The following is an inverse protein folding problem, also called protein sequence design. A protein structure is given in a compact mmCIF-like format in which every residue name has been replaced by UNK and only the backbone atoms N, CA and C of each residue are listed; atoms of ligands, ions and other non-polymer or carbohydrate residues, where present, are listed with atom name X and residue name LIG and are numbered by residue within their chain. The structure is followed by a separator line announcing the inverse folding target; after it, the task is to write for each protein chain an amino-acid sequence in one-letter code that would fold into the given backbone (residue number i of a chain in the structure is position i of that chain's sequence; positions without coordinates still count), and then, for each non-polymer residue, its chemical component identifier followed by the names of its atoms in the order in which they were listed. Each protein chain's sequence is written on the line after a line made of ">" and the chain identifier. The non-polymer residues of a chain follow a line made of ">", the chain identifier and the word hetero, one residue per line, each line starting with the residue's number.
data_IF_932543721412
#
_entry.id   IF_932543721412
#
_cell.length_a   1.000
_cell.length_b   1.000
_cell.length_c   1.000
_cell.angle_alpha   90.00
_cell.angle_beta   90.00
_cell.angle_gamma   90.00
#
_symmetry.space_group_name_H-M   'P 1'
#
loop_
_entity.id
_entity.type
_entity.pdbx_description
1 polymer ?
#
# COMPACT_ATOMS: atom_id res chain seq x y z
N UNK A 1 -4.26 -7.85 -0.46
CA UNK A 1 -3.36 -9.24 0.23
C UNK A 1 -3.00 -9.89 -0.70
N UNK A 2 -1.96 -10.62 -0.86
CA UNK A 2 -2.16 -11.59 -1.96
C UNK A 2 -2.69 -12.82 -1.62
N UNK A 3 -4.01 -13.09 -2.18
CA UNK A 3 -4.80 -14.28 -1.57
C UNK A 3 -3.28 -15.65 -1.31
N UNK A 4 -4.04 -16.46 -0.38
CA UNK A 4 -3.38 -17.33 0.49
C UNK A 4 -3.18 -18.41 -0.71
N UNK A 5 -4.53 -18.69 -1.48
CA UNK A 5 -4.08 -19.30 -2.91
C UNK A 5 -3.47 -19.18 -3.70
N UNK A 6 -2.73 -17.69 -3.99
CA UNK A 6 -1.52 -17.66 -5.22
C UNK A 6 -0.59 -18.15 -4.33
N UNK A 7 -0.28 -18.13 -3.11
CA UNK A 7 0.82 -18.24 -2.94
C UNK A 7 1.17 -20.03 -2.74
N UNK A 8 -0.18 -20.40 -2.36
CA UNK A 8 -0.24 -22.14 -2.20
C UNK A 8 -0.12 -22.47 -3.69
N UNK A 9 -0.79 -21.86 -4.39
CA UNK A 9 -0.65 -22.00 -5.85
C UNK A 9 0.75 -22.30 -6.52
N UNK A 10 1.83 -21.42 -6.05
CA UNK A 10 3.05 -21.66 -6.07
C UNK A 10 3.55 -22.38 -5.46
N UNK A 11 3.72 -22.55 -4.27
CA UNK A 11 4.28 -23.80 -3.76
C UNK A 11 4.36 -25.62 -4.21
N UNK A 12 2.96 -25.57 -4.57
CA UNK A 12 2.34 -26.58 -5.44
C UNK A 12 3.32 -26.71 -6.36
N UNK A 13 3.05 -25.77 -7.30
CA UNK A 13 4.33 -25.77 -8.85
C UNK A 13 5.19 -26.22 -8.57
N UNK A 14 6.57 -25.43 -7.66
CA UNK A 14 7.49 -25.54 -7.24
C UNK A 14 7.70 -27.33 -6.68
N UNK A 15 6.67 -27.60 -5.99
CA UNK A 15 6.93 -29.03 -5.47
C UNK A 15 6.27 -29.65 -6.32
N UNK A 16 5.96 -29.86 -7.27
CA UNK A 16 5.54 -30.66 -8.22
C UNK A 16 6.61 -30.89 -9.69
N UNK A 17 7.45 -29.54 -9.40
CA UNK A 17 9.01 -29.49 -10.44
C UNK A 17 9.80 -30.12 -9.77
N UNK A 18 9.86 -29.57 -8.53
CA UNK A 18 10.89 -30.87 -7.87
C UNK A 18 10.72 -31.92 -7.72
N UNK A 19 9.85 -32.67 -7.84
CA UNK A 19 9.27 -34.24 -8.13
C UNK A 19 9.86 -34.65 -9.11
N UNK A 20 9.28 -33.41 -9.95
CA UNK A 20 9.43 -33.86 -11.52
C UNK A 20 10.94 -34.03 -11.94
N UNK A 21 12.02 -33.56 -11.07
CA UNK A 21 13.28 -33.36 -11.55
C UNK A 21 14.14 -34.68 -10.65
N UNK A 22 13.10 -35.31 -9.67
CA UNK A 22 13.46 -36.83 -9.26
C UNK A 22 13.27 -37.55 -9.65
N UNK A 23 11.90 -37.59 -10.69
CA UNK A 23 11.82 -38.64 -11.39
C UNK A 23 12.39 -38.46 -12.97
N UNK A 24 13.02 -37.91 -13.53
CA UNK A 24 13.21 -37.49 -14.64
C UNK A 24 14.81 -36.74 -14.87
N UNK A 25 15.93 -37.69 -14.70
CA UNK A 25 17.31 -36.93 -14.22
C UNK A 25 18.02 -36.99 -15.18
N UNK A 26 17.44 -36.24 -16.56
CA UNK A 26 18.09 -35.77 -17.41
C UNK A 26 18.45 -34.37 -16.97
N UNK A 27 19.81 -34.01 -17.34
CA UNK A 27 20.63 -32.53 -18.09
C UNK A 27 19.85 -31.67 -18.15
N UNK A 28 18.89 -31.62 -19.14
CA UNK A 28 18.05 -30.61 -19.54
C UNK A 28 17.14 -30.01 -18.71
N UNK A 29 16.34 -31.65 -18.21
CA UNK A 29 15.13 -31.30 -17.34
C UNK A 29 15.66 -30.51 -15.93
N UNK A 30 16.81 -30.45 -15.29
CA UNK A 30 17.39 -29.86 -14.28
C UNK A 30 17.59 -28.67 -14.63
N UNK A 31 18.06 -28.30 -15.39
CA UNK A 31 18.39 -26.74 -16.42
C UNK A 31 17.12 -26.08 -16.15
N UNK A 32 16.19 -26.42 -16.64
CA UNK A 32 15.08 -25.94 -16.77
C UNK A 32 14.35 -25.75 -15.98
N UNK A 33 14.01 -26.41 -14.75
CA UNK A 33 13.45 -26.61 -13.68
C UNK A 33 14.52 -25.81 -12.44
N UNK A 34 15.53 -26.12 -12.69
CA UNK A 34 16.30 -24.90 -11.85
C UNK A 34 16.13 -23.53 -11.85
N UNK A 35 16.12 -22.80 -13.24
CA UNK A 35 15.77 -22.00 -13.78
C UNK A 35 14.31 -21.53 -13.26
N UNK A 36 13.35 -21.96 -13.70
CA UNK A 36 11.71 -22.18 -13.30
C UNK A 36 11.72 -21.70 -11.11
N UNK A 37 12.58 -22.35 -10.78
CA UNK A 37 12.50 -22.44 -9.64
C UNK A 37 13.17 -20.90 -8.91
N UNK A 38 14.44 -20.52 -9.58
CA UNK A 38 14.97 -19.56 -8.96
C UNK A 38 14.13 -18.33 -9.52
N UNK A 39 13.14 -18.11 -10.50
CA UNK A 39 12.73 -17.37 -10.95
C UNK A 39 11.19 -17.43 -9.84
N UNK A 40 10.73 -18.56 -9.49
CA UNK A 40 9.67 -18.58 -8.46
C UNK A 40 10.28 -18.10 -7.17
N UNK A 41 11.39 -17.84 -6.63
CA UNK A 41 11.72 -17.48 -6.28
C UNK A 41 11.91 -15.91 -5.40
N UNK A 42 12.42 -15.75 -6.68
CA UNK A 42 12.65 -13.73 -7.07
C UNK A 42 11.24 -13.07 -7.19
N UNK A 43 10.49 -13.74 -8.07
CA UNK A 43 8.96 -13.46 -7.81
C UNK A 43 8.35 -13.12 -6.64
N UNK A 44 8.51 -14.16 -5.75
CA UNK A 44 7.60 -14.84 -4.39
C UNK A 44 8.73 -13.43 -3.45
N UNK A 45 9.61 -12.85 -3.51
CA UNK A 45 10.84 -12.11 -2.74
C UNK A 45 9.82 -10.62 -3.10
N UNK A 46 9.23 -10.54 -4.17
CA UNK A 46 9.06 -8.77 -4.96
C UNK A 46 8.07 -8.98 -4.84
N UNK A 47 6.63 -10.00 -4.86
CA UNK A 47 5.54 -10.11 -4.02
C UNK A 47 5.52 -9.87 -2.40
N UNK A 48 6.23 -10.04 -1.80
CA UNK A 48 6.40 -10.02 -0.31
C UNK A 48 7.05 -8.68 0.39
N UNK A 49 7.65 -8.17 -1.09
CA UNK A 49 8.40 -6.52 -0.99
C UNK A 49 7.14 -5.72 -1.44
N UNK A 50 6.36 -5.94 -2.37
CA UNK A 50 5.39 -5.01 -2.79
C UNK A 50 4.02 -5.20 -1.48
N UNK A 51 3.58 -6.16 -1.02
CA UNK A 51 2.92 -5.98 -0.17
C UNK A 51 3.05 -5.33 1.29
N UNK A 52 4.76 -5.65 1.64
CA UNK A 52 4.90 -4.84 2.65
C UNK A 52 4.70 -3.49 2.45
N UNK A 53 5.48 -2.98 1.09
CA UNK A 53 5.46 -1.65 0.50
C UNK A 53 4.16 -0.78 0.98
N UNK A 54 2.70 -1.80 0.34
CA UNK A 54 1.55 -1.35 0.43
C UNK A 54 0.83 -1.30 1.64
N UNK A 55 0.91 -1.73 2.51
CA UNK A 55 0.71 -2.34 4.27
C UNK A 55 1.40 -0.83 4.89
N UNK A 56 2.61 -0.58 4.77
CA UNK A 56 3.71 0.37 5.31
C UNK A 56 2.78 1.93 4.73
N UNK A 57 2.29 1.93 3.37
CA UNK A 57 1.52 3.18 3.02
C UNK A 57 0.46 3.29 3.50
N UNK A 58 -0.42 2.42 3.63
CA UNK A 58 -1.72 2.41 4.20
C UNK A 58 -1.65 2.61 5.80
N UNK A 59 -0.61 2.25 6.31
CA UNK A 59 -0.48 2.49 8.10
C UNK A 59 0.12 4.17 8.06
N UNK A 60 0.92 4.39 7.22
CA UNK A 60 1.68 5.38 6.98
C UNK A 60 0.19 6.56 7.07
N UNK A 61 -0.50 6.79 6.57
CA UNK A 61 -1.73 7.39 5.79
C UNK A 61 -2.70 6.89 7.25
N UNK A 62 -2.85 5.81 7.58
CA UNK A 62 -4.27 6.20 9.04
C UNK A 62 -3.29 6.74 10.36
N UNK A 63 -1.87 6.86 10.57
CA UNK A 63 -1.34 7.30 12.03
C UNK A 63 -1.51 9.08 11.17
N UNK A 64 -1.21 9.32 10.06
CA UNK A 64 -1.06 10.84 9.64
C UNK A 64 -2.39 11.63 9.69
N UNK A 65 -3.36 10.61 9.47
CA UNK A 65 -4.86 11.14 9.70
C UNK A 65 -5.42 11.29 11.28
N UNK A 66 -4.73 10.37 12.06
CA UNK A 66 -5.01 10.96 13.21
C UNK A 66 -4.49 11.91 13.74
N UNK A 67 -3.33 11.64 13.34
CA UNK A 67 -2.12 13.07 13.98
C UNK A 67 -3.11 14.17 13.16
N UNK A 68 -3.28 14.73 12.22
CA UNK A 68 -4.26 15.65 12.14
C UNK A 68 -5.58 15.88 12.76
N UNK A 69 -5.94 14.95 12.80
CA UNK A 69 -7.09 15.17 13.08
C UNK A 69 -6.60 15.66 15.15
N UNK A 70 -6.08 15.15 15.57
CA UNK A 70 -5.11 15.95 16.57
C UNK A 70 -5.07 17.30 16.56
N UNK A 71 -4.01 17.77 15.62
CA UNK A 71 -3.49 18.87 15.54
C UNK A 71 -4.60 20.02 14.77
N UNK A 72 -5.73 19.53 14.45
CA UNK A 72 -6.86 20.20 14.29
C UNK A 72 -7.80 21.00 15.37
N UNK A 73 -7.50 20.54 16.65
CA UNK A 73 -7.85 20.94 17.63
C UNK A 73 -7.43 22.19 18.11
N UNK A 74 -6.02 21.70 17.37
CA UNK A 74 -4.79 23.03 18.18
C UNK A 74 -4.96 24.20 16.80
N UNK A 75 -5.21 23.94 16.22
CA UNK A 75 -5.46 24.90 14.84
C UNK A 75 -6.49 25.93 15.08
N UNK A 76 -7.76 25.58 15.30
CA UNK A 76 -8.93 25.91 15.26
C UNK A 76 -9.33 26.85 16.43
N UNK A 77 -8.12 26.75 17.38
CA UNK A 77 -8.49 27.30 18.53
C UNK A 77 -7.27 28.40 18.65
N UNK A 78 -6.43 28.55 17.35
CA UNK A 78 -5.32 29.17 17.05
C UNK A 78 -5.10 30.78 16.33
N UNK A 79 -5.32 32.02 16.84
CA UNK A 79 -4.83 32.89 16.24
C UNK A 79 -4.05 33.24 15.16
N UNK A 80 -3.25 32.47 15.48
CA UNK A 80 -1.66 32.13 14.68
C UNK A 80 -2.35 31.84 13.60
N UNK A 81 -1.83 32.92 12.12
CA UNK A 81 -2.18 32.40 10.74
C UNK A 81 -0.98 31.20 10.37
N UNK A 82 -0.07 31.89 10.74
CA UNK A 82 1.33 30.34 10.61
C UNK A 82 0.92 28.95 10.85
N UNK A 83 0.35 28.83 11.93
CA UNK A 83 -0.03 27.52 12.73
C UNK A 83 -1.01 27.08 11.17
N UNK A 84 -2.31 28.01 11.01
CA UNK A 84 -2.83 27.68 9.91
C UNK A 84 -2.71 27.27 8.63
N UNK A 85 -1.65 27.80 8.11
CA UNK A 85 -0.60 27.37 6.97
C UNK A 85 -0.23 26.02 6.88
N UNK A 86 0.53 26.10 7.92
CA UNK A 86 1.02 24.87 8.38
C UNK A 86 0.22 23.91 8.30
N UNK A 87 -0.80 23.52 8.50
CA UNK A 87 -1.79 22.81 8.87
C UNK A 87 -2.17 22.51 7.57
N UNK A 88 -2.75 23.37 6.65
CA UNK A 88 -2.98 23.21 5.63
C UNK A 88 -1.96 22.26 4.47
N UNK A 89 -1.06 23.05 4.52
CA UNK A 89 0.21 22.08 3.98
C UNK A 89 0.49 20.74 4.36
N UNK A 90 -0.08 20.31 5.28
CA UNK A 90 0.17 19.20 5.77
C UNK A 90 -1.09 18.60 5.61
N UNK A 91 -2.23 18.94 5.35
CA UNK A 91 -3.65 18.10 4.87
C UNK A 91 -3.44 17.71 3.61
N UNK A 92 -2.88 19.44 2.81
CA UNK A 92 -2.84 18.84 1.51
C UNK A 92 -1.82 17.33 0.58
N UNK A 93 -0.93 17.43 1.56
CA UNK A 93 0.57 16.80 1.56
C UNK A 93 -0.26 15.13 2.14
N UNK A 94 -1.06 15.01 2.67
CA UNK A 94 -2.22 13.87 3.27
C UNK A 94 -2.82 13.39 2.25
N UNK A 95 -4.02 14.49 1.65
CA UNK A 95 -4.64 14.09 0.44
C UNK A 95 -3.67 13.51 -0.87
N UNK A 96 -2.70 14.53 -1.42
CA UNK A 96 -2.10 13.80 -2.23
C UNK A 96 -1.34 12.33 -2.60
N UNK A 97 -1.45 12.40 -1.00
CA UNK A 97 -0.35 10.70 -0.81
C UNK A 97 -1.78 9.74 -0.71
N UNK A 98 -3.08 10.20 0.04
CA UNK A 98 -4.33 9.31 -0.07
C UNK A 98 -4.28 9.43 -1.63
N UNK A 99 -4.87 9.79 -2.53
CA UNK A 99 -4.82 9.94 -4.22
C UNK A 99 -3.71 8.60 -4.69
N UNK A 100 -2.98 8.84 -4.56
CA UNK A 100 -1.59 8.10 -4.76
C UNK A 100 -1.86 6.61 -4.20
N UNK A 101 -2.55 6.61 -3.46
CA UNK A 101 -2.47 5.24 -2.70
C UNK A 101 -3.80 4.63 -3.33
N UNK A 102 -5.03 5.32 -3.68
CA UNK A 102 -6.05 4.88 -3.94
C UNK A 102 -5.93 4.55 -5.84
N UNK A 103 -5.27 5.41 -6.11
CA UNK A 103 -4.67 5.38 -7.67
C UNK A 103 -3.56 3.90 -8.00
N UNK A 104 -3.19 3.66 -6.68
CA UNK A 104 -2.80 2.18 -6.75
C UNK A 104 -3.32 1.30 -6.34
N UNK A 105 -4.06 1.18 -5.88
CA UNK A 105 -5.16 0.09 -5.53
C UNK A 105 -6.35 0.03 -6.24
N UNK A 106 -6.19 0.44 -7.77
CA UNK A 106 -7.08 0.52 -8.59
C UNK A 106 -6.49 -0.01 -9.77
N UNK A 107 -4.95 0.07 -9.82
CA UNK A 107 -4.22 -1.05 -10.78
C UNK A 107 -4.54 -1.82 -11.12
N UNK A 108 -4.16 -2.31 -12.08
CA UNK A 108 -4.41 -4.15 -12.91
C UNK A 108 -3.21 -4.61 -11.90
N UNK A 109 -2.37 -3.98 -11.75
CA UNK A 109 -1.13 -5.00 -11.04
C UNK A 109 -0.64 -4.50 -9.97
N UNK A 110 -0.99 -3.65 -9.48
CA UNK A 110 -0.55 -3.25 -7.55
C UNK A 110 -1.99 -3.34 -7.12
N UNK A 111 -3.08 -3.44 -7.52
CA UNK A 111 -4.52 -3.55 -6.55
C UNK A 111 -4.41 -4.69 -5.65
N UNK A 112 -3.68 -5.88 -6.08
CA UNK A 112 -4.11 -7.15 -6.02
C UNK A 112 -3.00 -6.97 -3.76
N UNK A 113 -2.19 -5.95 -3.78
CA UNK A 113 -1.50 -5.96 -2.39
C UNK A 113 -2.18 -4.90 -1.79
N UNK A 114 -3.37 -4.14 -2.09
CA UNK A 114 -3.68 -3.54 -1.16
C UNK A 114 -5.77 -4.14 -0.73
N UNK A 115 -5.59 -4.26 0.58
CA UNK A 115 -6.79 -4.56 1.17
C UNK A 115 -7.72 -3.56 1.08
N UNK A 116 -9.00 -4.25 0.93
CA UNK A 116 -10.13 -3.61 0.50
C UNK A 116 -10.46 -3.26 2.01
N UNK A 117 -10.61 -3.50 3.06
CA UNK A 117 -10.77 -3.42 3.98
C UNK A 117 -9.80 -2.60 5.15
N UNK A 118 -8.68 -2.78 4.69
CA UNK A 118 -8.15 -1.16 5.22
C UNK A 118 -7.91 -0.18 4.12
N UNK A 119 -8.32 -0.11 2.86
CA UNK A 119 -8.73 1.22 1.73
C UNK A 119 -10.15 1.68 2.69
N UNK A 120 -10.85 1.03 3.57
CA UNK A 120 -12.35 1.77 3.83
C UNK A 120 -11.65 2.22 4.79
N UNK A 121 -10.56 2.17 5.70
CA UNK A 121 -10.25 2.70 7.16
C UNK A 121 -9.92 4.32 6.85
N UNK A 122 -9.05 4.71 5.34
CA UNK A 122 -8.47 5.67 5.25
C UNK A 122 -9.10 6.94 4.43
N UNK A 123 -9.61 8.17 4.99
CA UNK A 123 -10.60 8.90 3.92
C UNK A 123 -9.58 9.87 3.77
N UNK A 124 -9.99 10.67 2.74
CA UNK A 124 -9.52 12.19 2.36
C UNK A 124 -9.72 13.21 3.67
N UNK A 125 -9.00 14.26 3.87
CA UNK A 125 -9.78 15.12 4.84
C UNK A 125 -9.99 16.40 4.03
N UNK A 126 -11.54 16.93 3.91
CA UNK A 126 -12.10 17.49 3.52
C UNK A 126 -12.46 18.91 4.77
N UNK A 127 -11.55 19.56 3.56
CA UNK A 127 -11.68 21.17 4.49
C UNK A 127 -12.66 22.16 4.46
N UNK A 128 -13.65 21.56 3.82
CA UNK A 128 -15.38 22.20 3.61
C UNK A 128 -16.26 21.82 5.13
N UNK A 129 -15.73 20.83 5.15
CA UNK A 129 -16.31 20.15 7.10
C UNK A 129 -15.63 21.04 7.98
N UNK A 130 -14.93 21.64 8.08
CA UNK A 130 -14.07 22.23 9.28
C UNK A 130 -13.69 23.74 9.05
N UNK A 131 -14.90 24.34 8.46
CA UNK A 131 -15.14 25.60 8.83
C UNK A 131 -15.35 26.48 7.26
N UNK A 132 -16.45 26.68 7.00
CA UNK A 132 -16.15 27.97 6.00
C UNK A 132 -15.78 29.23 6.16
N UNK A 133 -15.23 29.46 7.39
CA UNK A 133 -14.61 31.06 8.18
C UNK A 133 -12.90 30.88 7.73
N UNK A 134 -12.05 30.00 6.89
CA UNK A 134 -11.09 30.23 7.22
C UNK A 134 -10.11 31.24 6.21
N UNK A 135 -11.24 31.80 5.27
CA UNK A 135 -10.62 32.63 4.01
C UNK A 135 -11.89 33.87 4.93
N UNK A 136 -11.06 34.62 6.01
CA UNK A 136 -11.49 35.93 6.39
C UNK A 136 -11.80 36.99 4.65
N UNK A 137 -12.97 37.30 4.63
CA UNK A 137 -13.56 37.99 3.68
C UNK A 137 -12.11 39.20 4.13
N UNK A 138 -11.68 39.92 3.68
CA UNK A 138 -10.61 41.16 3.29
C UNK A 138 -11.40 41.91 2.44
#
# INVERSE_FOLDING_TARGET
>A
MIPISILLGAIVVMTVAAISIWLHPTKLAKGIVGGALVDAIIFAIFCIALNAGAKSELNYLTVRYDDLMLYYNTVVNSENEYVRYDYYDKVNAYNEAYEKVIAASESKWNGWFYSAEELATIHPIDFTLHGDNFYGEG
#
